data_IF_265430577292
#
_entry.id   IF_265430577292
#
_cell.length_a   1.000
_cell.length_b   1.000
_cell.length_c   1.000
_cell.angle_alpha   90.00
_cell.angle_beta   90.00
_cell.angle_gamma   90.00
#
_symmetry.space_group_name_H-M   'P 1'
#
loop_
_entity.id
_entity.type
_entity.pdbx_description
1 polymer ?
#
# COMPACT_ATOMS: atom_id res chain seq x y z
N UNK A 1 -14.13 8.21 30.18
CA UNK A 1 -14.98 9.05 28.92
C UNK A 1 -15.38 8.47 27.88
N UNK A 2 -17.12 8.80 27.21
CA UNK A 2 -17.10 7.79 26.04
C UNK A 2 -16.03 7.90 24.83
N UNK A 3 -15.17 9.08 24.84
CA UNK A 3 -13.92 8.88 23.90
C UNK A 3 -13.01 7.51 24.36
N UNK A 4 -12.72 7.60 25.47
CA UNK A 4 -11.58 6.34 26.47
C UNK A 4 -12.29 5.00 25.65
N UNK A 5 -13.62 4.61 25.58
CA UNK A 5 -13.97 3.56 25.46
C UNK A 5 -14.47 3.81 24.60
N UNK A 6 -14.44 4.39 23.22
CA UNK A 6 -14.61 4.06 21.65
C UNK A 6 -12.61 3.85 20.91
N UNK A 7 -12.22 4.59 21.74
CA UNK A 7 -10.93 4.66 21.65
C UNK A 7 -9.67 2.95 21.41
N UNK A 8 -10.23 3.04 23.31
CA UNK A 8 -9.36 1.65 23.55
C UNK A 8 -9.08 0.56 22.76
N UNK A 9 -10.53 -0.29 21.85
CA UNK A 9 -9.98 -1.58 21.26
C UNK A 9 -9.18 -0.81 20.19
N UNK A 10 -8.56 0.08 19.67
CA UNK A 10 -7.68 0.72 18.55
C UNK A 10 -6.64 0.85 19.37
N UNK A 11 -6.19 1.08 20.61
CA UNK A 11 -5.00 1.49 21.22
C UNK A 11 -4.55 0.06 21.96
N UNK A 12 -5.57 -1.08 22.22
CA UNK A 12 -5.20 -2.29 22.98
C UNK A 12 -4.57 -3.06 21.61
N UNK A 13 -5.13 -2.96 20.60
CA UNK A 13 -4.30 -3.69 19.34
C UNK A 13 -5.47 -3.24 18.20
N UNK A 14 -4.66 -1.87 17.72
CA UNK A 14 -4.92 -1.69 15.99
C UNK A 14 -4.86 -2.58 15.23
N UNK A 15 -3.56 -3.36 15.28
CA UNK A 15 -3.85 -4.45 14.14
C UNK A 15 -4.83 -5.46 13.83
N UNK A 16 -5.64 -5.62 14.50
CA UNK A 16 -7.05 -6.67 14.89
C UNK A 16 -8.13 -5.93 14.59
N UNK A 17 -8.08 -4.81 14.38
CA UNK A 17 -9.41 -3.54 14.54
C UNK A 17 -9.53 -3.17 12.92
N UNK A 18 -8.04 -2.67 12.38
CA UNK A 18 -7.90 -2.95 11.01
C UNK A 18 -8.14 -3.78 10.22
N UNK A 19 -7.65 -5.14 10.64
CA UNK A 19 -8.10 -6.56 9.95
C UNK A 19 -9.32 -7.09 9.49
N UNK A 20 -9.91 -6.82 10.85
CA UNK A 20 -11.12 -6.84 10.65
C UNK A 20 -12.01 -6.12 9.66
N UNK A 21 -12.02 -4.92 9.72
CA UNK A 21 -12.41 -4.24 8.65
C UNK A 21 -11.56 -4.26 7.20
N UNK A 22 -10.59 -4.69 7.09
CA UNK A 22 -9.64 -4.99 5.81
C UNK A 22 -10.53 -6.40 5.40
N UNK A 23 -11.07 -7.06 6.02
CA UNK A 23 -11.68 -8.48 5.68
C UNK A 23 -13.00 -8.05 5.05
N UNK A 24 -13.59 -7.55 5.84
CA UNK A 24 -14.63 -7.28 5.72
C UNK A 24 -14.98 -6.21 4.14
N UNK A 25 -14.25 -5.17 3.96
CA UNK A 25 -13.95 -4.49 2.18
C UNK A 25 -13.27 -5.71 1.76
N UNK A 26 -12.70 -6.69 1.59
CA UNK A 26 -11.92 -7.62 0.67
C UNK A 26 -13.08 -8.78 0.30
N UNK A 27 -13.88 -9.11 1.43
CA UNK A 27 -15.02 -9.63 1.05
C UNK A 27 -16.26 -8.95 0.63
N UNK A 28 -16.17 -7.48 0.00
CA UNK A 28 -17.18 -6.96 -0.97
C UNK A 28 -16.35 -6.98 -1.85
N UNK A 29 -14.75 -6.44 -2.22
CA UNK A 29 -14.08 -6.96 -3.42
C UNK A 29 -14.45 -8.38 -4.11
N UNK A 30 -14.07 -9.23 -3.12
CA UNK A 30 -14.43 -10.86 -4.15
C UNK A 30 -15.47 -11.04 -4.89
N UNK A 31 -16.21 -10.45 -4.85
CA UNK A 31 -17.93 -10.40 -5.35
C UNK A 31 -17.43 -9.94 -6.83
N UNK A 32 -17.22 -8.71 -6.42
CA UNK A 32 -16.73 -7.73 -7.90
C UNK A 32 -15.53 -8.66 -8.73
N UNK A 33 -14.49 -9.26 -8.07
CA UNK A 33 -13.10 -9.60 -9.21
C UNK A 33 -14.34 -10.92 -9.49
N UNK A 34 -15.33 -11.69 -8.90
CA UNK A 34 -15.57 -13.10 -9.48
C UNK A 34 -17.09 -12.36 -10.50
N UNK A 35 -17.30 -11.24 -10.66
CA UNK A 35 -18.18 -10.83 -11.93
C UNK A 35 -17.37 -10.81 -13.37
N UNK A 36 -18.28 -10.85 -14.72
CA UNK A 36 -17.82 -11.21 -15.79
C UNK A 36 -19.02 -10.08 -16.31
N UNK A 37 -18.65 -8.94 -16.31
CA UNK A 37 -19.28 -7.69 -16.29
C UNK A 37 -19.92 -7.64 -17.72
N UNK A 38 -19.10 -8.39 -19.02
CA UNK A 38 -19.77 -8.48 -20.12
C UNK A 38 -20.69 -9.38 -20.48
N UNK A 39 -21.13 -10.01 -19.20
CA UNK A 39 -22.03 -11.04 -19.46
C UNK A 39 -23.29 -10.76 -18.37
N UNK A 40 -23.14 -9.45 -18.01
CA UNK A 40 -24.29 -8.60 -17.21
C UNK A 40 -25.22 -8.47 -17.54
N UNK A 41 -26.89 -9.03 -17.91
CA UNK A 41 -27.81 -8.26 -18.11
C UNK A 41 -27.84 -7.01 -17.44
N UNK A 42 -28.80 -5.65 -17.93
CA UNK A 42 -29.03 -4.02 -17.56
C UNK A 42 -29.28 -4.01 -15.87
N UNK A 43 -30.42 -5.16 -15.38
CA UNK A 43 -30.47 -5.26 -14.25
C UNK A 43 -29.47 -5.71 -13.59
N UNK A 44 -28.46 -6.20 -13.55
CA UNK A 44 -27.60 -6.98 -13.09
C UNK A 44 -26.44 -5.92 -12.87
N UNK A 45 -26.08 -5.38 -13.83
CA UNK A 45 -25.03 -4.19 -13.77
C UNK A 45 -25.72 -3.28 -13.07
N UNK A 46 -26.90 -2.92 -12.86
CA UNK A 46 -27.44 -2.03 -11.54
C UNK A 46 -27.32 -2.36 -10.39
N UNK A 47 -27.32 -3.65 -10.20
CA UNK A 47 -27.64 -4.51 -8.68
C UNK A 47 -25.63 -4.32 -8.51
N UNK A 48 -24.86 -4.43 -9.58
CA UNK A 48 -23.58 -4.37 -9.20
C UNK A 48 -23.14 -3.16 -8.74
N UNK A 49 -23.84 -1.79 -9.25
CA UNK A 49 -23.27 -0.74 -8.96
C UNK A 49 -23.74 -0.23 -7.82
N UNK A 50 -25.11 -0.39 -7.80
CA UNK A 50 -25.13 0.10 -6.03
C UNK A 50 -24.58 -0.56 -5.27
N UNK A 51 -24.10 -2.23 -4.86
CA UNK A 51 -23.18 -2.68 -4.67
C UNK A 51 -22.06 -2.02 -4.59
N UNK A 52 -21.37 -1.52 -5.04
CA UNK A 52 -19.85 -0.55 -5.72
C UNK A 52 -20.12 0.48 -5.19
N UNK A 53 -21.38 1.62 -4.87
CA UNK A 53 -21.62 2.88 -3.97
C UNK A 53 -21.38 2.16 -2.80
N UNK A 54 -21.91 0.98 -1.89
CA UNK A 54 -21.66 0.52 -0.90
C UNK A 54 -20.34 0.41 -0.57
N UNK A 55 -19.52 -0.31 -0.96
CA UNK A 55 -18.08 -0.40 -1.17
C UNK A 55 -17.54 0.90 -0.85
N UNK A 56 -17.76 1.89 -2.12
CA UNK A 56 -16.98 3.25 -1.93
C UNK A 56 -17.58 3.89 -0.10
N UNK A 57 -18.30 3.74 -0.32
CA UNK A 57 -19.21 4.55 1.27
C UNK A 57 -18.71 3.61 2.07
N UNK A 58 -18.56 2.58 2.46
CA UNK A 58 -18.08 1.43 3.28
C UNK A 58 -16.42 1.70 3.49
N UNK A 59 -15.43 1.71 2.44
CA UNK A 59 -14.26 1.75 2.48
C UNK A 59 -13.93 3.21 2.97
N UNK A 60 -14.46 4.25 2.62
CA UNK A 60 -14.24 5.94 3.22
C UNK A 60 -15.02 6.21 4.14
N UNK A 61 -15.93 5.17 5.52
CA UNK A 61 -16.00 5.29 6.42
C UNK A 61 -14.89 4.49 7.32
N UNK A 62 -14.42 3.34 6.70
CA UNK A 62 -13.00 2.67 7.58
C UNK A 62 -12.40 3.61 7.23
N UNK A 63 -12.00 4.14 6.41
CA UNK A 63 -10.49 4.92 5.82
C UNK A 63 -10.08 6.10 7.24
N UNK A 64 -11.51 6.89 7.04
CA UNK A 64 -11.36 8.19 7.94
C UNK A 64 -11.60 7.59 9.58
N UNK A 65 -12.42 6.16 9.69
CA UNK A 65 -11.68 5.62 11.23
C UNK A 65 -10.68 5.06 11.90
N UNK A 66 -9.81 4.45 10.75
CA UNK A 66 -8.74 4.41 11.04
C UNK A 66 -7.41 5.23 10.71
N UNK A 67 -7.68 6.38 10.17
CA UNK A 67 -6.64 7.32 10.17
C UNK A 67 -7.00 8.44 11.18
N UNK A 68 -8.31 8.57 11.99
CA UNK A 68 -8.42 9.23 13.16
C UNK A 68 -7.77 8.51 14.61
N UNK A 69 -8.06 7.13 14.45
CA UNK A 69 -7.48 6.07 15.23
C UNK A 69 -6.26 6.26 15.52
N UNK A 70 -5.52 6.04 14.39
CA UNK A 70 -3.93 5.93 14.36
C UNK A 70 -3.38 7.37 14.21
N UNK A 71 -3.94 8.77 14.05
CA UNK A 71 -3.36 10.16 13.91
C UNK A 71 -3.61 10.01 16.05
N UNK A 72 -4.64 9.80 16.37
CA UNK A 72 -4.45 9.99 18.17
C UNK A 72 -3.54 8.80 18.74
N UNK A 73 -3.23 8.05 18.32
CA UNK A 73 -2.54 7.07 18.87
C UNK A 73 -0.89 7.61 18.79
N UNK A 74 -0.82 8.05 17.23
CA UNK A 74 0.47 8.74 17.45
C UNK A 74 0.69 10.04 17.90
N UNK A 75 -0.61 10.89 18.45
CA UNK A 75 -0.31 12.09 19.43
C UNK A 75 0.00 11.64 20.49
N UNK A 76 -0.91 10.78 21.24
CA UNK A 76 -0.70 9.61 22.87
C UNK A 76 0.77 9.69 22.66
N UNK A 77 1.25 8.93 21.85
CA UNK A 77 2.92 8.37 21.68
C UNK A 77 3.66 9.64 21.56
N UNK A 78 3.27 10.84 21.22
CA UNK A 78 4.68 12.13 21.06
C UNK A 78 4.29 12.31 22.00
N UNK A 79 2.95 12.51 22.53
CA UNK A 79 2.68 13.23 24.10
C UNK A 79 3.38 12.65 25.55
N UNK A 80 3.63 11.05 25.31
CA UNK A 80 4.32 10.24 25.88
C UNK A 80 5.53 10.37 26.04
N UNK A 81 6.32 10.59 24.64
CA UNK A 81 7.85 10.74 24.56
C UNK A 81 8.20 12.28 24.88
N UNK A 82 7.76 13.35 24.73
CA UNK A 82 7.67 14.80 25.18
C UNK A 82 7.97 14.47 27.00
N UNK A 83 6.84 14.30 27.54
CA UNK A 83 6.27 14.01 29.07
C UNK A 83 7.85 12.79 29.62
N UNK A 84 8.42 11.63 28.96
CA UNK A 84 9.01 10.68 29.69
C UNK A 84 10.25 10.89 28.98
N UNK A 85 10.60 11.59 27.89
CA UNK A 85 11.87 11.33 27.18
C UNK A 85 12.00 12.62 27.06
N UNK A 86 11.93 14.05 26.91
CA UNK A 86 11.91 15.06 26.68
C UNK A 86 12.25 15.53 25.63
N UNK A 87 11.28 14.77 24.22
CA UNK A 87 11.79 14.95 23.00
C UNK A 87 10.53 14.87 22.67
N UNK A 88 10.47 15.51 21.02
CA UNK A 88 9.26 15.52 19.68
C UNK A 88 9.42 14.91 18.56
N UNK A 89 8.06 15.33 17.69
CA UNK A 89 8.21 14.66 16.52
C UNK A 89 9.84 15.41 15.87
N UNK A 90 10.36 16.63 16.10
CA UNK A 90 11.40 16.97 15.15
C UNK A 90 12.75 16.44 15.85
N UNK A 91 12.68 15.39 16.79
CA UNK A 91 14.05 14.78 17.12
C UNK A 91 14.63 13.50 16.60
N UNK A 92 15.82 13.55 16.59
CA UNK A 92 16.17 12.75 15.41
C UNK A 92 15.61 10.96 16.24
N UNK A 93 15.89 10.87 17.37
CA UNK A 93 15.12 9.33 18.00
C UNK A 93 13.78 9.46 18.05
N UNK A 94 12.98 10.21 18.03
CA UNK A 94 11.46 9.92 17.89
C UNK A 94 11.36 10.20 16.15
N UNK A 95 12.52 10.54 15.04
CA UNK A 95 12.40 10.05 13.71
C UNK A 95 12.54 7.96 13.91
N UNK A 96 13.58 8.03 14.22
CA UNK A 96 14.30 6.35 14.30
C UNK A 96 13.07 5.71 14.44
N UNK A 97 12.32 6.27 16.06
CA UNK A 97 11.71 5.25 16.51
C UNK A 97 10.01 4.71 15.43
N UNK A 98 9.97 5.97 14.52
CA UNK A 98 8.92 5.70 13.94
C UNK A 98 9.35 4.81 12.23
N UNK A 99 10.16 5.18 11.81
CA UNK A 99 11.29 4.41 10.51
C UNK A 99 10.89 3.05 10.27
N UNK A 100 11.58 2.74 8.89
CA UNK A 100 11.85 1.60 8.55
C UNK A 100 10.46 0.29 8.54
N UNK A 101 9.40 0.94 8.64
CA UNK A 101 7.89 -0.09 8.49
C UNK A 101 7.78 0.47 7.01
N UNK A 102 7.05 -0.68 6.44
CA UNK A 102 6.87 -1.36 5.64
C UNK A 102 5.17 -0.74 5.40
N UNK A 103 4.81 -0.71 3.80
CA UNK A 103 3.59 -0.31 3.30
C UNK A 103 3.18 -0.85 2.51
N UNK A 104 2.09 -1.36 2.11
CA UNK A 104 1.28 -1.64 0.87
C UNK A 104 2.12 -0.93 -0.40
N UNK A 105 1.68 0.29 -0.50
CA UNK A 105 2.68 1.61 -1.31
C UNK A 105 3.96 1.16 -1.59
N UNK A 106 5.04 0.70 -0.96
CA UNK A 106 6.43 0.53 -1.03
C UNK A 106 6.41 -1.08 -1.44
N UNK A 107 5.34 -1.73 -1.37
CA UNK A 107 5.45 -3.03 -1.91
C UNK A 107 4.68 -2.78 -3.39
N UNK A 108 3.65 -2.54 -3.68
CA UNK A 108 3.29 -2.24 -4.99
C UNK A 108 4.54 -1.29 -6.31
N UNK A 109 5.29 -0.78 -5.73
CA UNK A 109 6.19 0.10 -6.36
C UNK A 109 8.03 -0.91 -6.48
N UNK A 110 7.94 -1.24 -5.24
CA UNK A 110 8.92 -3.05 -5.57
C UNK A 110 8.52 -4.10 -6.44
N UNK A 111 7.27 -4.73 -6.41
CA UNK A 111 6.65 -5.16 -7.58
C UNK A 111 6.61 -4.33 -9.03
N UNK A 112 6.60 -3.27 -9.39
CA UNK A 112 6.48 -2.80 -10.48
C UNK A 112 7.99 -2.39 -11.36
N UNK A 113 8.88 -2.44 -9.63
CA UNK A 113 10.41 -2.71 -10.03
C UNK A 113 10.62 -4.41 -10.37
N UNK A 114 10.43 -4.88 -9.74
CA UNK A 114 10.63 -6.08 -10.25
C UNK A 114 10.08 -6.68 -11.89
N UNK A 115 9.03 -5.96 -12.23
CA UNK A 115 8.68 -6.15 -13.84
C UNK A 115 10.02 -5.15 -14.52
N UNK A 116 9.74 -4.36 -14.40
CA UNK A 116 11.44 -3.75 -15.06
C UNK A 116 12.60 -5.04 -14.95
N UNK A 117 12.89 -5.51 -13.79
CA UNK A 117 13.80 -5.98 -13.85
C UNK A 117 14.10 -7.42 -14.23
N UNK A 118 12.63 -7.81 -14.71
CA UNK A 118 12.18 -8.78 -14.93
C UNK A 118 12.55 -8.85 -16.82
N UNK A 119 11.69 -7.36 -17.21
CA UNK A 119 12.05 -6.92 -18.84
C UNK A 119 13.49 -6.99 -19.39
N UNK A 120 14.70 -6.59 -18.76
CA UNK A 120 15.85 -6.42 -18.73
C UNK A 120 16.26 -7.54 -18.87
N UNK A 121 15.80 -8.72 -17.79
CA UNK A 121 16.43 -9.91 -18.04
C UNK A 121 16.00 -10.64 -19.24
N UNK A 122 14.64 -10.78 -20.08
CA UNK A 122 13.96 -11.27 -20.71
C UNK A 122 14.64 -10.47 -22.23
N UNK A 123 15.84 -9.67 -22.24
CA UNK A 123 15.56 -8.57 -23.60
C UNK A 123 15.05 -7.60 -24.21
N UNK A 124 14.01 -7.38 -23.18
CA UNK A 124 12.56 -6.42 -23.82
C UNK A 124 12.99 -4.84 -23.72
N UNK A 125 14.07 -4.70 -23.27
CA UNK A 125 14.66 -3.18 -23.11
C UNK A 125 14.78 -2.58 -23.79
N UNK A 126 14.75 -2.71 -25.14
CA UNK A 126 14.60 -1.85 -26.67
C UNK A 126 13.24 -1.92 -26.57
N UNK A 127 12.47 -2.75 -26.66
CA UNK A 127 11.07 -2.75 -26.90
C UNK A 127 10.25 -1.60 -26.25
N UNK A 128 10.43 -1.89 -24.72
CA UNK A 128 10.72 -0.65 -23.83
C UNK A 128 10.76 1.30 -23.91
N UNK A 129 11.79 0.87 -24.80
CA UNK A 129 12.15 2.00 -24.87
C UNK A 129 12.04 2.51 -25.93
N UNK A 130 11.96 2.02 -27.11
CA UNK A 130 11.09 2.16 -28.95
C UNK A 130 10.02 2.43 -29.07
N UNK A 131 9.07 1.73 -27.81
CA UNK A 131 7.46 2.00 -28.34
C UNK A 131 6.88 2.96 -26.71
N UNK A 132 7.03 4.29 -27.50
CA UNK A 132 6.66 5.11 -26.12
C UNK A 132 4.73 5.41 -25.92
N UNK A 133 3.80 5.06 -27.30
CA UNK A 133 2.48 4.27 -26.49
C UNK A 133 3.03 3.03 -25.93
N UNK A 134 2.24 3.25 -24.76
CA UNK A 134 2.12 2.14 -24.03
C UNK A 134 0.98 0.92 -24.34
N UNK A 135 -0.80 1.24 -25.36
CA UNK A 135 -1.15 0.80 -25.81
C UNK A 135 -0.47 -0.14 -26.81
N UNK A 136 0.58 0.47 -27.41
CA UNK A 136 1.19 -0.43 -28.44
C UNK A 136 1.92 -1.07 -27.80
N UNK A 137 2.76 -0.93 -26.88
CA UNK A 137 3.40 -1.91 -26.13
C UNK A 137 2.98 -3.14 -25.78
N UNK A 138 2.26 -3.03 -25.04
CA UNK A 138 0.91 -4.03 -24.83
C UNK A 138 0.68 -4.97 -25.95
N UNK A 139 0.80 -4.60 -26.93
CA UNK A 139 0.19 -5.39 -28.18
C UNK A 139 1.44 -5.75 -29.21
N UNK A 140 2.61 -4.91 -28.89
CA UNK A 140 4.09 -5.70 -29.68
C UNK A 140 4.69 -6.81 -28.41
N UNK A 141 4.22 -7.04 -27.33
CA UNK A 141 4.66 -7.68 -26.25
C UNK A 141 4.37 -8.91 -26.48
N UNK A 142 3.11 -9.15 -26.83
CA UNK A 142 2.18 -10.42 -27.52
C UNK A 142 2.77 -11.12 -28.68
N UNK A 143 3.28 -10.44 -29.14
CA UNK A 143 4.68 -11.07 -30.11
C UNK A 143 5.67 -12.19 -29.95
N UNK A 144 6.07 -11.59 -29.03
CA UNK A 144 7.19 -12.87 -29.06
C UNK A 144 6.94 -13.70 -27.44
N UNK A 145 8.17 -14.65 -27.61
CA UNK A 145 7.63 -15.18 -25.88
C UNK A 145 8.70 -14.80 -25.10
N UNK A 146 9.48 -13.96 -25.07
CA UNK A 146 9.66 -13.20 -24.06
C UNK A 146 8.50 -12.34 -23.45
N UNK A 147 7.43 -11.33 -24.36
CA UNK A 147 6.62 -10.34 -24.04
C UNK A 147 5.17 -10.90 -23.63
N UNK A 148 5.40 -12.34 -23.96
CA UNK A 148 3.78 -13.31 -23.19
C UNK A 148 4.24 -13.52 -22.23
N UNK A 149 5.67 -14.16 -21.82
CA UNK A 149 5.92 -14.49 -20.45
C UNK A 149 6.21 -13.27 -19.32
N UNK A 150 6.30 -12.34 -19.50
CA UNK A 150 6.47 -11.09 -18.91
C UNK A 150 4.79 -10.37 -18.67
N UNK A 151 4.00 -10.54 -19.93
CA UNK A 151 2.62 -10.04 -19.85
C UNK A 151 2.11 -11.58 -19.01
N UNK A 152 2.57 -12.05 -18.45
CA UNK A 152 2.29 -13.43 -17.68
C UNK A 152 2.22 -12.96 -16.24
N UNK A 153 3.56 -12.36 -16.23
CA UNK A 153 4.25 -12.03 -14.83
C UNK A 153 2.95 -10.14 -14.39
N UNK A 154 3.12 -9.63 -15.48
CA UNK A 154 2.06 -8.49 -15.23
C UNK A 154 0.71 -8.44 -15.11
N UNK A 155 0.58 -10.21 -15.44
CA UNK A 155 -1.41 -10.33 -15.45
C UNK A 155 -1.02 -10.35 -14.01
N UNK A 156 -0.28 -11.78 -13.01
CA UNK A 156 -0.06 -11.72 -11.70
C UNK A 156 0.00 -10.63 -10.80
N UNK A 157 0.46 -9.64 -11.23
CA UNK A 157 0.64 -7.70 -10.60
C UNK A 157 -0.51 -7.30 -10.32
N UNK A 158 -1.43 -7.16 -11.45
CA UNK A 158 -2.62 -6.78 -11.90
C UNK A 158 -3.70 -7.50 -10.92
N UNK A 159 -3.61 -8.83 -10.91
CA UNK A 159 -4.65 -9.36 -9.97
C UNK A 159 -4.44 -9.10 -8.31
N UNK A 160 -3.38 -8.45 -8.03
CA UNK A 160 -2.63 -8.43 -6.72
C UNK A 160 -3.41 -6.74 -6.32
N UNK A 161 -2.75 -6.26 -7.27
CA UNK A 161 -2.73 -4.80 -7.20
C UNK A 161 -3.34 -4.00 -8.13
N UNK A 162 -4.16 -4.38 -9.11
CA UNK A 162 -4.64 -3.73 -10.42
C UNK A 162 -5.93 -2.91 -10.05
N UNK A 163 -6.63 -3.57 -8.37
CA UNK A 163 -8.25 -2.54 -8.29
C UNK A 163 -7.55 -0.86 -7.84
N UNK A 164 -6.57 -0.45 -7.97
CA UNK A 164 -6.04 1.00 -7.64
C UNK A 164 -6.15 1.67 -9.28
N UNK A 165 -6.42 2.59 -8.52
CA UNK A 165 -7.29 4.18 -9.85
C UNK A 165 -6.24 4.59 -9.69
N UNK A 166 -5.67 5.84 -10.50
CA UNK A 166 -4.36 6.56 -10.57
C UNK A 166 -4.72 7.35 -9.27
N UNK A 167 -5.36 8.25 -8.85
CA UNK A 167 -6.61 8.91 -7.82
C UNK A 167 -7.21 8.03 -6.87
N UNK A 168 -6.46 8.40 -5.45
CA UNK A 168 -7.22 7.52 -4.43
C UNK A 168 -8.60 8.12 -4.43
N UNK A 169 -9.68 7.02 -3.70
CA UNK A 169 -11.12 6.89 -4.26
C UNK A 169 -11.51 7.77 -5.52
N UNK A 170 -11.21 7.71 -6.66
CA UNK A 170 -11.47 7.80 -7.44
C UNK A 170 -12.11 6.88 -8.47
N UNK A 171 -13.36 6.70 -8.63
CA UNK A 171 -14.74 5.99 -9.23
C UNK A 171 -14.92 6.49 -10.87
N UNK A 172 -14.21 7.75 -11.08
CA UNK A 172 -14.11 8.68 -12.82
C UNK A 172 -13.05 7.36 -13.11
N UNK A 173 -12.13 7.10 -13.07
CA UNK A 173 -11.09 6.37 -13.85
C UNK A 173 -10.99 5.25 -13.99
N UNK A 174 -10.58 4.11 -15.21
CA UNK A 174 -10.48 2.46 -15.21
C UNK A 174 -9.39 2.88 -14.24
N UNK A 175 -9.46 1.53 -13.24
CA UNK A 175 -8.47 0.65 -12.35
C UNK A 175 -7.50 -0.01 -13.20
N UNK A 176 -5.93 -0.26 -13.25
CA UNK A 176 -5.26 -0.50 -13.83
C UNK A 176 -5.49 -2.44 -14.65
N UNK A 177 -6.48 -3.11 -13.77
CA UNK A 177 -7.44 -4.28 -14.20
C UNK A 177 -7.77 -3.29 -15.63
N UNK A 178 -8.54 -2.45 -15.80
CA UNK A 178 -9.26 -2.05 -16.52
C UNK A 178 -8.85 -1.68 -17.78
N UNK A 179 -7.59 -0.87 -17.38
CA UNK A 179 -7.14 0.05 -18.32
C UNK A 179 -5.51 -0.48 -17.79
N UNK A 180 -4.70 -1.72 -18.24
CA UNK A 180 -3.06 -2.15 -17.76
C UNK A 180 -2.34 -0.84 -18.05
N UNK A 181 -2.14 -0.27 -19.18
CA UNK A 181 -1.47 0.51 -20.10
C UNK A 181 -0.97 1.80 -19.10
N UNK A 182 -1.63 1.88 -18.10
CA UNK A 182 -1.74 3.11 -17.32
C UNK A 182 -0.42 2.88 -15.90
N UNK A 183 0.17 1.33 -16.49
CA UNK A 183 1.44 0.97 -14.99
C UNK A 183 2.42 1.13 -15.56
N UNK A 184 2.23 0.57 -16.92
CA UNK A 184 3.77 0.94 -18.02
C UNK A 184 4.62 2.27 -17.94
N UNK A 185 4.10 3.45 -17.31
CA UNK A 185 5.21 4.73 -17.53
C UNK A 185 6.03 4.47 -16.05
N UNK A 186 5.31 3.85 -14.60
CA UNK A 186 5.51 3.92 -13.44
C UNK A 186 7.26 2.39 -13.89
N UNK A 187 6.51 1.49 -14.29
CA UNK A 187 7.44 0.02 -14.52
C UNK A 187 8.69 0.77 -15.40
N UNK A 188 8.34 1.26 -16.43
CA UNK A 188 9.62 1.90 -17.35
C UNK A 188 10.28 3.16 -16.59
N UNK A 189 9.98 3.63 -15.60
CA UNK A 189 10.58 4.57 -14.78
C UNK A 189 11.65 3.40 -13.62
N UNK A 190 10.91 2.67 -13.43
CA UNK A 190 11.74 1.76 -12.12
C UNK A 190 13.23 0.24 -13.16
N UNK A 191 12.53 -0.10 -14.50
CA UNK A 191 13.45 -0.24 -15.67
C UNK A 191 14.79 0.20 -15.92
N UNK A 192 14.73 1.80 -15.77
CA UNK A 192 16.04 2.51 -16.02
C UNK A 192 16.87 2.56 -14.73
N UNK A 193 16.39 1.93 -13.25
CA UNK A 193 16.90 1.82 -12.28
C UNK A 193 17.54 0.28 -11.77
N UNK A 194 18.98 0.07 -11.75
CA UNK A 194 19.85 -0.75 -11.03
C UNK A 194 19.00 -1.71 -10.16
N UNK A 195 18.59 -0.91 -8.94
CA UNK A 195 18.69 -0.72 -7.50
C UNK A 195 16.98 -0.21 -6.84
N UNK A 196 16.25 -0.97 -6.32
CA UNK A 196 15.34 -0.70 -5.63
C UNK A 196 15.57 0.55 -4.26
N UNK A 197 15.80 1.76 -4.30
CA UNK A 197 16.52 2.58 -3.06
C UNK A 197 16.17 1.86 -1.93
N UNK A 198 15.55 1.79 -1.54
CA UNK A 198 14.03 1.77 0.06
C UNK A 198 15.30 0.28 0.33
N UNK A 199 15.42 -0.62 -0.48
CA UNK A 199 16.00 -2.08 0.01
C UNK A 199 17.56 -1.60 0.43
N UNK A 200 18.12 -0.89 -0.08
CA UNK A 200 19.52 -0.72 0.60
C UNK A 200 19.50 0.33 1.69
N UNK A 201 18.66 0.87 1.92
CA UNK A 201 18.29 1.65 3.27
C UNK A 201 17.61 0.94 4.19
N UNK A 202 16.34 0.59 3.83
CA UNK A 202 15.56 -0.19 4.85
C UNK A 202 16.17 -1.00 6.05
N UNK A 203 16.79 -1.71 5.80
CA UNK A 203 17.62 -2.52 6.59
C UNK A 203 18.21 -1.31 8.05
N UNK A 204 18.97 -0.50 7.49
CA UNK A 204 19.87 0.40 8.44
C UNK A 204 18.75 0.98 8.87
N UNK A 205 17.58 1.80 8.65
CA UNK A 205 16.45 2.37 9.30
C UNK A 205 15.83 1.35 10.68
N UNK A 206 16.15 0.07 10.19
CA UNK A 206 15.42 -0.52 11.17
C UNK A 206 16.36 -1.14 12.44
N UNK A 207 17.75 -1.55 11.69
CA UNK A 207 18.68 -0.85 12.93
C UNK A 207 18.97 -0.34 13.66
N UNK A 208 18.68 0.75 13.34
CA UNK A 208 18.31 2.39 13.47
C UNK A 208 17.69 2.53 14.80
N UNK A 209 15.86 2.21 14.36
CA UNK A 209 14.96 1.69 15.10
C UNK A 209 15.43 0.73 16.59
N UNK A 210 15.55 -0.12 15.84
CA UNK A 210 15.85 -0.76 16.93
C UNK A 210 17.26 -0.37 18.06
N UNK A 211 18.37 0.50 17.66
CA UNK A 211 18.91 1.33 19.06
C UNK A 211 18.37 2.21 19.61
N UNK A 212 17.06 2.86 18.95
CA UNK A 212 16.42 4.57 19.09
C UNK A 212 15.12 3.36 20.40
N UNK A 213 14.95 2.31 20.06
CA UNK A 213 14.33 1.39 21.22
C UNK A 213 14.40 1.42 22.18
N UNK A 214 15.70 0.64 21.97
CA UNK A 214 17.05 0.30 23.72
C UNK A 214 17.48 1.76 24.17
N UNK A 215 18.07 2.80 23.33
CA UNK A 215 17.69 4.20 24.08
C UNK A 215 16.87 5.08 24.92
N UNK A 216 15.62 4.47 23.82
CA UNK A 216 14.22 5.51 24.78
C UNK A 216 13.86 4.54 25.50
N UNK A 217 13.74 3.40 25.73
CA UNK A 217 13.39 2.58 27.01
C UNK A 217 14.42 2.88 28.22
N UNK A 218 15.89 3.09 27.89
CA UNK A 218 16.51 2.94 28.92
C UNK A 218 16.73 5.01 29.85
N UNK A 219 15.97 5.80 29.42
CA UNK A 219 15.54 6.85 29.47
C UNK A 219 14.06 6.82 30.77
N UNK A 220 13.80 6.27 29.80
CA UNK A 220 12.67 5.52 30.72
C UNK A 220 12.57 5.24 32.03
N UNK A 221 11.90 6.09 33.53
CA UNK A 221 11.99 5.92 34.49
C UNK A 221 11.05 4.50 34.87
N UNK A 222 11.51 3.53 35.66
CA UNK A 222 11.94 2.26 36.26
C UNK A 222 10.59 2.00 36.38
N UNK A 223 9.65 2.69 36.98
CA UNK A 223 8.30 2.54 37.13
C UNK A 223 6.90 3.19 36.16
N UNK A 224 7.76 3.07 35.13
CA UNK A 224 7.09 3.64 33.70
C UNK A 224 7.43 2.67 33.06
N UNK A 225 8.23 2.01 32.45
CA UNK A 225 8.64 1.21 31.46
C UNK A 225 7.25 0.39 30.96
N UNK A 226 6.64 -0.24 31.35
CA UNK A 226 5.51 -1.31 31.40
C UNK A 226 4.71 -0.44 30.60
N UNK A 227 4.28 0.60 31.09
CA UNK A 227 3.34 1.58 30.17
C UNK A 227 3.79 2.29 29.26
N UNK A 228 5.28 2.56 28.48
CA UNK A 228 5.84 2.94 27.53
C UNK A 228 6.10 1.81 26.39
N UNK A 229 6.67 0.31 27.03
CA UNK A 229 6.52 -0.75 26.37
C UNK A 229 5.97 -1.29 25.54
#
# INVERSE_FOLDING_TARGET
SKFQERIAPWIEDFGKEYHKGTAELMGLYEKFKALDMEKLEDWELEDAFQDWINLYRRGGNLHMVWMLAYSKIYEMFEEMCKELLQIDRNDPLFNSLMAGSDHKILQTDREMFQLGVKAREMGLEPLFHETPDDEELLSKLELTEAGKRWLGDFREFLNEYGWRTIENWDASHPTWIEKPSQVLPSIRRFASRSVFALDEVRPRLIENRTRAEKEAISRVPVDKREEFA
#
